data_IF_204454743300
#
_entry.id   IF_204454743300
#
_cell.length_a   1.000
_cell.length_b   1.000
_cell.length_c   1.000
_cell.angle_alpha   90.00
_cell.angle_beta   90.00
_cell.angle_gamma   90.00
#
_symmetry.space_group_name_H-M   'P 1'
#
loop_
_entity.id
_entity.type
_entity.pdbx_description
1 polymer ?
#
# COMPACT_ATOMS: atom_id res chain seq x y z
N UNK A 1 37.20 29.16 20.92
CA UNK A 1 36.65 27.80 21.67
C UNK A 1 37.67 26.93 22.23
N UNK A 2 37.69 26.03 23.71
CA UNK A 2 38.72 25.18 24.14
C UNK A 2 38.52 23.83 22.90
N UNK A 3 39.85 23.44 23.30
CA UNK A 3 39.67 21.75 22.20
C UNK A 3 38.66 21.11 22.59
N UNK A 4 38.70 21.09 24.45
CA UNK A 4 37.24 20.19 25.10
C UNK A 4 35.74 20.85 24.21
N UNK A 5 35.78 21.66 24.22
CA UNK A 5 34.19 22.50 23.33
C UNK A 5 34.38 21.94 22.31
N UNK A 6 35.68 21.36 21.26
CA UNK A 6 35.41 20.85 19.79
C UNK A 6 35.23 19.24 20.07
N UNK A 7 35.85 18.95 21.16
CA UNK A 7 35.33 17.51 21.26
C UNK A 7 34.23 17.45 21.49
N UNK A 8 33.54 17.76 22.99
CA UNK A 8 32.38 17.76 23.02
C UNK A 8 31.60 17.70 21.95
N UNK A 9 31.23 18.81 20.95
CA UNK A 9 30.56 19.28 20.14
C UNK A 9 30.52 18.22 18.99
N UNK A 10 31.51 17.68 18.52
CA UNK A 10 31.78 16.19 17.57
C UNK A 10 31.59 14.90 17.99
N UNK A 11 32.09 14.95 19.69
CA UNK A 11 30.80 13.75 20.23
C UNK A 11 29.75 13.57 20.22
N UNK A 12 28.75 14.94 20.60
CA UNK A 12 27.41 15.17 20.38
C UNK A 12 26.81 15.21 18.87
N UNK A 13 27.32 15.33 17.86
CA UNK A 13 27.17 15.49 16.69
C UNK A 13 27.27 13.59 15.82
N UNK A 14 28.61 13.31 16.43
CA UNK A 14 28.22 11.77 16.23
C UNK A 14 27.15 10.86 17.15
N UNK A 15 26.75 11.18 18.42
CA UNK A 15 25.81 10.35 18.90
C UNK A 15 24.87 10.61 17.85
N UNK A 16 23.89 12.07 17.61
CA UNK A 16 22.97 12.67 16.75
C UNK A 16 22.79 11.53 15.62
N UNK A 17 23.63 11.53 14.82
CA UNK A 17 24.26 10.20 13.64
C UNK A 17 23.73 9.31 14.16
N UNK A 18 24.42 8.68 14.75
CA UNK A 18 24.23 7.08 15.41
C UNK A 18 22.56 7.12 15.72
N UNK A 19 21.91 8.06 16.91
CA UNK A 19 20.17 8.30 16.89
C UNK A 19 19.79 8.13 15.55
N UNK A 20 19.89 8.76 14.59
CA UNK A 20 19.21 9.14 13.18
C UNK A 20 19.24 7.64 12.81
N UNK A 21 20.42 7.06 12.48
CA UNK A 21 20.61 6.03 12.47
C UNK A 21 19.93 4.57 12.99
N UNK A 22 19.80 4.45 14.39
CA UNK A 22 19.13 3.67 14.62
C UNK A 22 17.23 3.58 14.74
N UNK A 23 17.14 4.55 14.66
CA UNK A 23 15.49 4.78 14.87
C UNK A 23 15.18 4.37 13.59
N UNK A 24 14.41 3.39 13.49
CA UNK A 24 13.67 2.73 12.09
C UNK A 24 12.90 3.63 11.19
N UNK A 25 12.47 3.90 10.35
CA UNK A 25 11.52 4.42 9.59
C UNK A 25 9.95 4.27 9.91
N UNK A 26 9.26 5.21 9.80
CA UNK A 26 8.25 4.98 10.67
C UNK A 26 7.01 6.21 9.74
N UNK A 27 6.24 5.93 9.71
CA UNK A 27 5.03 6.90 9.01
C UNK A 27 3.83 7.14 9.80
N UNK A 28 3.28 8.23 9.48
CA UNK A 28 1.37 7.97 10.12
C UNK A 28 0.59 6.61 9.58
N UNK A 29 0.40 5.60 10.60
CA UNK A 29 -0.17 4.53 10.38
C UNK A 29 -1.46 4.43 10.57
N UNK A 30 -2.26 4.45 8.80
CA UNK A 30 -3.89 4.58 8.99
C UNK A 30 -4.43 2.77 8.02
N UNK A 31 -3.51 2.23 7.46
CA UNK A 31 -4.04 1.09 6.72
C UNK A 31 -3.34 -0.02 7.17
N UNK A 32 -4.13 -1.05 7.89
CA UNK A 32 -3.75 -2.44 7.89
C UNK A 32 -2.66 -2.87 6.12
N UNK A 33 -1.89 -3.48 6.31
CA UNK A 33 -1.42 -4.42 5.30
C UNK A 33 -0.90 -5.85 5.50
N UNK A 34 -2.00 -6.70 5.48
CA UNK A 34 -1.91 -8.00 5.43
C UNK A 34 -1.07 -8.74 4.60
N UNK A 35 -0.24 -9.26 4.84
CA UNK A 35 1.05 -9.97 4.04
C UNK A 35 1.08 -11.45 4.42
N UNK A 36 1.06 -12.33 3.62
CA UNK A 36 0.73 -13.98 3.59
C UNK A 36 1.49 -14.42 2.76
N UNK A 37 2.69 -15.28 2.92
CA UNK A 37 3.89 -16.25 2.21
C UNK A 37 2.75 -17.25 2.40
N UNK A 38 2.71 -17.96 0.59
CA UNK A 38 2.16 -19.14 0.00
C UNK A 38 3.41 -19.91 0.14
N UNK A 39 3.08 -21.21 0.69
CA UNK A 39 4.03 -22.39 0.16
C UNK A 39 4.04 -23.47 -1.52
N UNK A 40 3.34 -22.96 -1.79
CA UNK A 40 3.18 -23.05 -3.73
C UNK A 40 3.59 -21.67 -4.22
N UNK A 41 3.51 -21.59 -5.24
CA UNK A 41 3.77 -21.02 -6.25
C UNK A 41 2.51 -20.40 -6.88
N UNK A 42 2.47 -19.06 -7.13
CA UNK A 42 1.14 -18.42 -7.40
C UNK A 42 1.44 -17.58 -8.45
N UNK A 43 0.39 -18.11 -9.45
CA UNK A 43 0.31 -17.92 -11.13
C UNK A 43 -0.68 -17.32 -11.05
N UNK A 44 -2.20 -16.76 -9.84
CA UNK A 44 -3.44 -16.58 -10.07
C UNK A 44 -4.14 -15.91 -8.84
N UNK A 45 -4.63 -14.53 -8.48
CA UNK A 45 -5.27 -14.11 -7.41
C UNK A 45 -6.04 -15.28 -6.73
N UNK A 46 -6.93 -15.83 -7.85
CA UNK A 46 -7.80 -17.03 -7.29
C UNK A 46 -7.36 -17.83 -6.77
N UNK A 47 -6.09 -17.97 -6.65
CA UNK A 47 -5.55 -19.39 -6.30
C UNK A 47 -5.89 -19.99 -4.74
N UNK A 48 -6.26 -21.06 -4.27
CA UNK A 48 -5.99 -21.97 -2.80
C UNK A 48 -5.42 -21.35 -2.24
N UNK A 49 -5.16 -20.29 -1.26
CA UNK A 49 -4.19 -19.97 -0.38
C UNK A 49 -3.26 -20.64 0.42
N UNK A 50 -2.19 -21.56 0.09
CA UNK A 50 -1.81 -22.22 1.03
C UNK A 50 -0.28 -21.69 2.01
N UNK A 51 -0.94 -20.89 3.44
CA UNK A 51 -0.48 -20.06 4.03
C UNK A 51 0.96 -20.83 5.05
N UNK A 52 2.02 -20.46 4.64
CA UNK A 52 3.18 -20.78 5.38
C UNK A 52 3.33 -19.45 6.52
N UNK A 53 3.13 -18.54 6.45
CA UNK A 53 3.48 -17.43 7.51
C UNK A 53 3.03 -15.98 7.21
N UNK A 54 2.41 -15.14 8.00
CA UNK A 54 1.35 -14.45 8.02
C UNK A 54 1.77 -12.98 8.89
N UNK A 55 2.09 -11.97 8.38
CA UNK A 55 2.43 -10.57 9.02
C UNK A 55 1.33 -9.70 8.76
N UNK A 56 1.08 -8.64 9.82
CA UNK A 56 0.34 -7.50 9.54
C UNK A 56 1.47 -5.95 9.84
N UNK A 57 1.72 -5.34 8.56
CA UNK A 57 2.35 -3.92 8.84
C UNK A 57 1.51 -2.81 8.25
N UNK A 58 1.61 -2.06 9.11
CA UNK A 58 0.75 -0.65 8.98
C UNK A 58 1.56 0.24 8.12
N UNK A 59 0.62 1.16 7.22
CA UNK A 59 1.44 1.95 6.12
C UNK A 59 0.67 3.11 6.35
N UNK A 60 0.53 4.16 5.71
CA UNK A 60 0.01 5.73 5.39
C UNK A 60 -0.23 5.54 3.71
N UNK A 61 0.01 4.63 3.23
CA UNK A 61 -0.82 4.94 1.74
C UNK A 61 0.03 3.38 0.89
N UNK A 62 -1.20 3.40 0.21
CA UNK A 62 -1.01 2.31 -1.10
C UNK A 62 0.31 2.47 -2.27
N UNK A 63 1.13 3.43 -2.15
CA UNK A 63 2.29 3.51 -2.73
C UNK A 63 3.54 2.43 -2.50
N UNK A 64 3.37 1.38 -2.96
CA UNK A 64 4.59 0.28 -2.74
C UNK A 64 4.49 -0.19 -4.68
N UNK A 65 5.87 0.40 -5.10
CA UNK A 65 6.25 0.87 -6.32
C UNK A 65 7.36 1.14 -6.60
N UNK A 66 8.55 1.32 -5.87
CA UNK A 66 9.52 1.84 -5.95
C UNK A 66 10.49 0.78 -6.04
N UNK A 67 11.47 0.92 -7.05
CA UNK A 67 12.55 0.45 -8.42
C UNK A 67 12.21 -0.51 -8.50
N UNK A 68 10.93 -0.77 -8.93
CA UNK A 68 9.66 -2.39 -9.28
C UNK A 68 10.29 -3.32 -8.31
N UNK A 69 10.15 -2.75 -7.21
CA UNK A 69 10.01 -3.58 -6.17
C UNK A 69 8.62 -3.37 -5.16
N UNK A 70 7.85 -4.06 -4.61
CA UNK A 70 6.95 -4.33 -3.91
C UNK A 70 7.68 -3.66 -2.45
N UNK A 71 7.70 -1.87 -2.37
CA UNK A 71 8.55 -1.15 -1.49
C UNK A 71 8.14 0.10 -1.57
N UNK A 72 7.78 0.62 0.02
CA UNK A 72 7.28 1.84 0.48
C UNK A 72 8.34 2.77 0.21
N UNK A 73 7.87 3.73 -0.19
CA UNK A 73 9.21 4.98 0.17
C UNK A 73 9.90 5.38 1.40
N UNK A 74 9.42 4.76 2.27
CA UNK A 74 9.93 5.56 3.85
C UNK A 74 10.05 4.43 4.58
N UNK A 75 9.56 3.18 4.35
CA UNK A 75 9.77 2.19 5.64
C UNK A 75 10.55 1.10 4.34
N UNK A 76 10.99 1.37 3.24
CA UNK A 76 11.46 0.14 2.43
C UNK A 76 10.63 -1.18 1.74
N UNK A 77 11.70 -1.77 1.60
CA UNK A 77 11.07 -3.14 1.38
C UNK A 77 10.26 -3.98 2.29
N UNK A 78 8.76 -4.26 1.78
CA UNK A 78 7.95 -4.86 2.72
C UNK A 78 7.70 -5.80 2.00
N UNK A 79 7.27 -7.50 2.62
CA UNK A 79 6.88 -8.53 2.33
C UNK A 79 8.17 -9.24 1.92
N UNK A 80 7.80 -10.38 0.97
CA UNK A 80 8.80 -11.61 0.51
C UNK A 80 8.83 -10.97 -0.54
N UNK A 81 10.15 -11.39 -1.59
CA UNK A 81 10.23 -11.32 -3.35
C UNK A 81 9.27 -11.60 -4.13
N UNK A 82 8.78 -13.16 -3.72
CA UNK A 82 8.10 -13.89 -4.40
C UNK A 82 6.86 -14.97 -3.92
N UNK A 83 6.25 -15.30 -4.22
CA UNK A 83 5.07 -16.40 -3.97
C UNK A 83 4.60 -15.49 -2.51
N UNK A 84 3.93 -14.07 -2.56
CA UNK A 84 2.94 -13.95 -1.32
C UNK A 84 1.91 -13.18 -1.95
N UNK A 85 0.95 -12.95 -1.01
CA UNK A 85 -0.10 -11.65 -1.11
C UNK A 85 -0.49 -10.93 0.20
N UNK A 86 -0.47 -9.80 -0.59
CA UNK A 86 -1.46 -8.66 0.34
C UNK A 86 -2.40 -8.46 0.10
N UNK A 87 -3.33 -8.53 1.60
CA UNK A 87 -4.68 -7.46 1.46
C UNK A 87 -4.59 -6.04 2.57
N UNK A 88 -5.37 -5.59 1.91
CA UNK A 88 -5.91 -4.18 2.67
C UNK A 88 -7.60 -4.47 2.67
N UNK A 89 -7.96 -4.25 4.04
CA UNK A 89 -9.45 -3.70 4.01
C UNK A 89 -9.40 -2.19 4.81
N UNK A 90 -10.44 -1.82 4.13
CA UNK A 90 -10.23 0.04 4.84
C UNK A 90 -12.07 0.26 4.16
N UNK A 91 -12.15 0.48 5.54
CA UNK A 91 -13.72 1.17 5.98
C UNK A 91 -13.45 2.93 5.73
N UNK A 92 -14.22 3.44 4.65
CA UNK A 92 -14.27 4.61 4.85
C UNK A 92 -15.94 5.55 4.44
N UNK A 93 -16.00 6.25 4.54
CA UNK A 93 -17.66 7.19 4.17
C UNK A 93 -17.01 8.56 2.87
N UNK A 94 -17.91 8.15 2.18
CA UNK A 94 -18.23 9.17 0.97
C UNK A 94 -18.66 10.21 1.44
N UNK A 95 -18.52 11.48 1.42
CA UNK A 95 -18.65 12.69 1.90
C UNK A 95 -19.76 13.63 0.72
N UNK A 96 -19.83 13.05 -0.44
CA UNK A 96 -20.49 13.76 -1.81
C UNK A 96 -20.47 12.38 -2.60
N UNK A 97 -21.65 12.70 -3.11
CA UNK A 97 -21.78 11.19 -4.34
C UNK A 97 -21.48 11.82 -5.34
N UNK A 98 -20.74 10.57 -6.05
CA UNK A 98 -20.19 10.83 -7.65
C UNK A 98 -19.70 9.73 -7.81
N UNK A 99 -19.54 9.74 -9.62
CA UNK A 99 -18.86 8.79 -10.15
C UNK A 99 -17.29 9.09 -9.31
N UNK A 100 -16.70 7.84 -8.95
CA UNK A 100 -15.00 7.70 -8.31
C UNK A 100 -14.27 6.78 -9.28
N UNK A 101 -12.95 6.68 -9.45
CA UNK A 101 -12.23 6.69 -10.37
C UNK A 101 -11.07 5.91 -9.41
N UNK A 102 -11.10 4.38 -9.67
CA UNK A 102 -10.09 3.79 -8.58
C UNK A 102 -8.88 3.38 -9.64
N UNK A 103 -7.76 3.57 -9.37
CA UNK A 103 -7.13 2.86 -10.27
C UNK A 103 -5.45 2.30 -9.25
N UNK A 104 -5.90 0.89 -9.71
CA UNK A 104 -4.71 -0.05 -9.52
C UNK A 104 -3.76 -0.18 -10.32
N UNK A 105 -2.05 -0.32 -9.64
CA UNK A 105 -0.75 -0.48 -10.31
C UNK A 105 -0.65 -1.74 -10.09
N UNK A 106 -0.02 -2.73 -10.69
CA UNK A 106 -0.09 -4.21 -10.10
C UNK A 106 0.57 -4.77 -10.94
N UNK A 107 1.91 -5.97 -10.12
CA UNK A 107 3.28 -6.48 -10.77
C UNK A 107 2.89 -7.73 -9.85
N UNK A 108 2.82 -8.64 -9.80
CA UNK A 108 1.83 -9.54 -10.86
C UNK A 108 0.14 -8.94 -10.63
N UNK A 109 -0.76 -9.97 -9.90
CA UNK A 109 -2.33 -9.80 -10.34
C UNK A 109 -3.02 -9.10 -9.27
N UNK A 110 -4.36 -8.78 -9.23
CA UNK A 110 -5.27 -7.93 -8.37
C UNK A 110 -6.76 -8.45 -8.62
N UNK A 111 -7.50 -7.83 -7.24
CA UNK A 111 -9.08 -8.23 -6.78
C UNK A 111 -8.93 -7.21 -5.79
N UNK A 112 -10.17 -6.04 -6.99
CA UNK A 112 -10.50 -4.87 -6.20
C UNK A 112 -11.86 -4.63 -5.81
N UNK A 113 -12.41 -4.95 -4.84
CA UNK A 113 -14.33 -4.81 -4.09
C UNK A 113 -14.17 -3.24 -3.49
N UNK A 114 -15.83 -3.29 -3.81
CA UNK A 114 -15.93 -2.19 -2.79
C UNK A 114 -17.38 -2.68 -2.63
N UNK A 115 -17.76 -3.02 -1.22
CA UNK A 115 -18.97 -3.60 -0.65
C UNK A 115 -19.21 -4.60 -1.08
N UNK A 116 -18.13 -5.78 -0.88
CA UNK A 116 -18.69 -6.62 -1.20
C UNK A 116 -18.61 -7.42 -2.68
N UNK A 117 -18.62 -6.01 -3.30
CA UNK A 117 -18.33 -6.66 -4.78
C UNK A 117 -17.72 -6.03 -5.41
N UNK A 118 -16.99 -7.03 -6.74
CA UNK A 118 -15.87 -7.02 -7.14
C UNK A 118 -15.69 -5.70 -8.55
N UNK A 119 -14.72 -5.17 -8.01
CA UNK A 119 -15.38 -3.93 -8.93
C UNK A 119 -14.23 -4.26 -9.98
N UNK A 120 -13.29 -4.29 -10.04
CA UNK A 120 -12.13 -4.56 -11.10
C UNK A 120 -11.04 -5.82 -10.67
N UNK A 121 -10.54 -6.79 -11.49
CA UNK A 121 -9.25 -7.62 -11.35
C UNK A 121 -8.74 -7.75 -12.56
N UNK A 122 -7.11 -8.05 -12.25
CA UNK A 122 -6.13 -8.94 -13.11
C UNK A 122 -5.34 -10.05 -12.53
N UNK A 123 -6.37 -11.15 -13.32
CA UNK A 123 -6.28 -12.32 -11.77
C UNK A 123 -4.85 -12.97 -12.63
N UNK A 124 -3.98 -12.85 -13.27
CA UNK A 124 -2.80 -13.77 -13.78
C UNK A 124 -1.58 -12.43 -13.70
N UNK A 125 -0.34 -13.32 -13.85
CA UNK A 125 0.76 -12.82 -14.15
C UNK A 125 0.50 -11.48 -14.47
N UNK A 126 1.30 -10.53 -15.06
CA UNK A 126 1.59 -9.55 -15.89
C UNK A 126 2.88 -8.87 -15.03
N UNK A 127 3.77 -7.84 -16.17
CA UNK A 127 4.46 -6.81 -15.67
C UNK A 127 3.60 -5.43 -15.18
N UNK A 128 4.46 -4.56 -14.49
CA UNK A 128 3.69 -3.55 -14.22
C UNK A 128 3.08 -2.57 -14.95
N UNK A 129 1.74 -2.34 -14.47
CA UNK A 129 0.53 -1.85 -15.50
C UNK A 129 -0.43 -1.43 -14.46
N UNK A 130 -1.09 -0.44 -14.61
CA UNK A 130 -2.23 0.38 -14.15
C UNK A 130 -3.70 -0.02 -14.53
N UNK A 131 -4.63 -0.11 -14.25
CA UNK A 131 -6.00 -0.42 -14.22
C UNK A 131 -6.79 0.37 -13.52
N UNK A 132 -7.53 1.32 -14.51
CA UNK A 132 -8.97 2.00 -13.90
C UNK A 132 -9.91 1.42 -13.81
N UNK A 133 -10.95 1.03 -12.64
CA UNK A 133 -12.26 0.84 -12.86
C UNK A 133 -13.09 2.33 -12.16
N UNK A 134 -14.02 2.14 -12.21
CA UNK A 134 -15.22 2.97 -11.69
C UNK A 134 -15.92 2.60 -10.90
N UNK A 135 -16.82 3.57 -9.85
CA UNK A 135 -18.11 3.16 -8.96
C UNK A 135 -18.86 4.71 -8.80
N UNK A 136 -20.29 4.08 -8.91
CA UNK A 136 -21.05 5.42 -8.33
C UNK A 136 -21.46 4.93 -7.12
N UNK A 137 -20.77 6.09 -6.28
CA UNK A 137 -20.90 6.14 -4.66
C UNK A 137 -21.55 7.03 -4.51
N UNK A 138 -22.39 6.29 -3.34
CA UNK A 138 -23.65 7.54 -2.75
C UNK A 138 -22.68 8.14 -1.15
N UNK A 139 -23.53 8.77 -0.72
CA UNK A 139 -23.06 9.05 0.30
C UNK A 139 -23.50 8.07 1.67
N UNK A 140 -22.08 8.17 2.15
CA UNK A 140 -22.33 6.83 3.50
C UNK A 140 -21.54 6.14 3.66
N UNK A 141 -21.47 5.01 4.57
CA UNK A 141 -19.95 3.97 4.97
C UNK A 141 -20.12 2.93 3.48
N UNK A 142 -19.08 2.59 3.33
CA UNK A 142 -18.57 1.50 2.26
C UNK A 142 -17.22 0.78 3.08
N UNK A 143 -17.39 -0.07 1.76
CA UNK A 143 -15.71 -1.08 2.61
C UNK A 143 -14.99 -1.17 1.22
N UNK A 144 -13.79 -0.90 0.94
CA UNK A 144 -12.57 -1.37 0.39
C UNK A 144 -11.56 -2.31 0.80
N UNK A 145 -11.81 -3.73 -0.60
CA UNK A 145 -11.30 -4.68 -0.07
C UNK A 145 -9.88 -4.52 -1.31
N UNK A 146 -8.49 -4.57 -1.15
CA UNK A 146 -7.87 -5.11 -2.14
C UNK A 146 -7.17 -5.84 -2.02
N UNK A 147 -6.90 -6.99 -2.65
CA UNK A 147 -5.79 -8.14 -2.68
C UNK A 147 -4.78 -7.93 -4.03
N UNK A 148 -3.49 -8.80 -3.58
CA UNK A 148 -2.71 -8.33 -4.44
C UNK A 148 -2.10 -10.16 -4.41
N UNK A 149 -1.34 -10.48 -5.76
CA UNK A 149 -0.51 -11.54 -5.22
C UNK A 149 0.72 -10.82 -6.47
N UNK A 150 2.19 -11.81 -5.67
CA UNK A 150 3.10 -11.49 -6.19
C UNK A 150 3.86 -13.19 -6.60
N UNK A 151 4.09 -13.39 -8.04
CA UNK A 151 4.51 -15.05 -8.25
C UNK A 151 6.10 -15.12 -8.06
N UNK A 152 6.70 -13.75 -8.92
CA UNK A 152 8.21 -14.01 -8.52
C UNK A 152 8.43 -12.76 -9.67
N UNK A 153 9.67 -12.43 -9.69
CA UNK A 153 10.41 -11.30 -10.14
C UNK A 153 10.32 -9.79 -9.71
N UNK A 154 9.93 -8.73 -10.86
CA UNK A 154 9.55 -7.69 -11.00
C UNK A 154 8.44 -7.57 -9.81
N UNK A 155 7.99 -6.30 -8.80
CA UNK A 155 6.35 -6.41 -7.86
C UNK A 155 6.57 -5.11 -7.74
N UNK A 156 5.10 -4.76 -7.53
CA UNK A 156 4.61 -3.39 -7.32
C UNK A 156 2.98 -3.34 -7.33
N UNK A 157 2.55 -2.51 -5.70
CA UNK A 157 0.99 -2.31 -5.60
C UNK A 157 0.86 -1.13 -5.60
N UNK A 158 -0.04 -0.30 -6.53
CA UNK A 158 -0.56 1.27 -6.20
C UNK A 158 -1.73 1.11 -6.16
N UNK A 159 -2.69 2.11 -5.47
CA UNK A 159 -3.66 2.43 -5.55
C UNK A 159 -4.36 3.65 -4.85
N UNK A 160 -4.34 3.89 -6.37
CA UNK A 160 -5.12 5.79 -6.65
C UNK A 160 -6.77 5.85 -6.73
N UNK A 161 -7.10 6.43 -6.19
CA UNK A 161 -8.57 6.99 -5.89
C UNK A 161 -9.13 8.61 -5.67
N UNK A 162 -9.91 8.98 -6.49
CA UNK A 162 -10.78 10.02 -7.00
C UNK A 162 -11.55 10.28 -7.56
N UNK A 163 -12.76 11.76 -7.64
CA UNK A 163 -13.79 11.89 -8.02
C UNK A 163 -13.63 11.43 -9.51
N UNK A 164 -13.92 11.15 -10.35
CA UNK A 164 -13.94 11.12 -12.01
C UNK A 164 -14.26 12.27 -12.78
N UNK A 165 -14.06 13.39 -12.26
CA UNK A 165 -14.13 14.85 -12.87
C UNK A 165 -12.91 15.38 -13.54
N UNK A 166 -11.95 14.49 -13.26
CA UNK A 166 -10.56 15.20 -13.80
C UNK A 166 -9.57 15.73 -13.45
N UNK A 167 -9.98 15.76 -12.14
CA UNK A 167 -8.79 15.63 -10.86
C UNK A 167 -7.61 14.86 -11.07
N UNK A 168 -6.37 15.29 -10.85
CA UNK A 168 -5.21 14.08 -9.99
C UNK A 168 -5.86 12.90 -9.24
N UNK A 169 -5.64 11.86 -9.33
CA UNK A 169 -5.96 10.79 -8.44
C UNK A 169 -5.28 10.71 -7.52
N UNK A 170 -5.29 10.33 -6.19
CA UNK A 170 -4.35 10.06 -4.99
C UNK A 170 -3.78 9.08 -4.79
N UNK A 171 -2.96 8.84 -3.70
CA UNK A 171 -2.97 7.21 -3.32
C UNK A 171 -3.99 7.08 -2.01
N UNK A 172 -4.46 5.90 -2.41
CA UNK A 172 -4.72 5.22 -1.11
C UNK A 172 -4.38 5.32 0.37
N UNK A 173 -5.35 6.00 1.19
CA UNK A 173 -4.36 6.81 2.60
C UNK A 173 -3.84 8.19 2.54
N UNK A 174 -4.08 9.06 1.51
CA UNK A 174 -3.37 10.04 1.47
C UNK A 174 -5.37 11.10 1.06
N UNK A 175 -5.36 12.30 1.84
CA UNK A 175 -6.36 12.91 1.68
C UNK A 175 -7.11 13.40 0.32
N UNK A 176 -8.25 12.30 -0.12
CA UNK A 176 -9.04 12.77 -1.10
C UNK A 176 -10.36 13.15 -1.01
N UNK A 177 -10.30 14.04 -1.53
CA UNK A 177 -11.40 15.03 -2.00
C UNK A 177 -13.22 13.67 -1.50
N UNK A 178 -13.97 13.79 -0.85
CA UNK A 178 -15.31 13.33 -1.10
C UNK A 178 -14.94 11.60 -0.31
N UNK A 179 -13.63 11.59 0.21
CA UNK A 179 -13.51 10.20 1.35
C UNK A 179 -12.90 10.95 2.36
N UNK A 180 -13.28 10.35 3.55
CA UNK A 180 -12.99 10.28 5.00
C UNK A 180 -12.59 8.64 5.33
N UNK A 181 -11.48 8.88 6.04
CA UNK A 181 -10.85 7.43 6.33
C UNK A 181 -11.68 6.93 7.55
N UNK A 182 -12.15 5.56 7.81
CA UNK A 182 -12.80 5.29 9.23
C UNK A 182 -11.88 4.41 9.74
N UNK A 183 -10.76 4.93 10.65
CA UNK A 183 -9.97 4.24 11.15
C UNK A 183 -10.29 3.48 12.88
N UNK A 184 -10.32 2.45 12.91
CA UNK A 184 -10.86 1.36 14.40
C UNK A 184 -9.78 1.51 15.40
#
# INVERSE_FOLDING_TARGET
MSKNTIFSLLLFICALLIIVRVIPPSVDENLALVLSKSRSNITNINHSRNISDTRTVMIDKVELNQDNRFKHPVLGVLGWTEDFYADIESRFRVTEKGRYRFMVGSDDGFSLKIDNKRLCQYPKDRPFSKQSCYRLLDVGEHTLTLSYFQGFGNSGLTLEAGLANGAKPKFWGEDISGIEYIVE
#
